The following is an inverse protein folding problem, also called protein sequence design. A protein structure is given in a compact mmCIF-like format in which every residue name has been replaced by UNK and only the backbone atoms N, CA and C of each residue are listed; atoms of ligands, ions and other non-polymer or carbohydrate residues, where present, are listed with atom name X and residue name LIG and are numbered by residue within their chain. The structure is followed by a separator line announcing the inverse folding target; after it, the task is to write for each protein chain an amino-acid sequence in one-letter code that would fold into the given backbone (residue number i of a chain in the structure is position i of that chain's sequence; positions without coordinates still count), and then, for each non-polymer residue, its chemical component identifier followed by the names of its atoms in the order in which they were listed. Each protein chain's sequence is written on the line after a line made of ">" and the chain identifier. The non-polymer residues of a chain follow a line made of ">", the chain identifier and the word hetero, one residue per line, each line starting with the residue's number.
data_IF_872648929540
#
_entry.id   IF_872648929540
#
_cell.length_a   1.000
_cell.length_b   1.000
_cell.length_c   1.000
_cell.angle_alpha   90.00
_cell.angle_beta   90.00
_cell.angle_gamma   90.00
#
_symmetry.space_group_name_H-M   'P 1'
#
loop_
_entity.id
_entity.type
_entity.pdbx_description
1 polymer ?
#
# COMPACT_ATOMS: atom_id res chain seq x y z
N UNK A 1 -33.06 81.47 -20.97
CA UNK A 1 -31.33 80.42 -21.41
C UNK A 1 -31.78 78.83 -20.65
N UNK A 2 -31.38 78.05 -21.85
CA UNK A 2 -31.58 76.61 -22.23
C UNK A 2 -31.71 75.70 -20.82
N UNK A 3 -32.21 74.54 -21.24
CA UNK A 3 -32.89 73.71 -22.22
C UNK A 3 -33.55 72.77 -21.30
N UNK A 4 -34.30 71.35 -22.31
CA UNK A 4 -35.62 71.22 -21.71
C UNK A 4 -35.57 69.35 -21.06
N UNK A 5 -36.25 69.15 -20.26
CA UNK A 5 -36.25 67.58 -20.16
C UNK A 5 -37.45 66.85 -20.92
N UNK A 6 -35.90 65.86 -21.40
CA UNK A 6 -36.62 64.72 -22.56
C UNK A 6 -37.30 63.68 -21.45
N UNK A 7 -38.51 63.55 -22.29
CA UNK A 7 -39.68 62.06 -21.40
C UNK A 7 -39.35 60.99 -22.59
N UNK A 8 -38.48 59.90 -22.30
CA UNK A 8 -38.31 59.06 -23.64
C UNK A 8 -39.27 57.84 -22.95
N UNK A 9 -40.50 57.51 -23.54
CA UNK A 9 -41.56 56.30 -23.49
C UNK A 9 -40.75 55.34 -24.26
N UNK A 10 -40.65 54.09 -23.57
CA UNK A 10 -40.16 52.62 -24.08
C UNK A 10 -41.41 51.87 -24.56
N UNK A 11 -41.26 51.56 -25.66
CA UNK A 11 -41.89 51.15 -26.42
C UNK A 11 -41.43 49.68 -26.55
N UNK A 12 -42.49 48.22 -25.89
CA UNK A 12 -42.14 47.11 -25.82
C UNK A 12 -42.36 46.58 -27.59
N UNK A 13 -41.49 46.34 -28.11
CA UNK A 13 -41.44 45.50 -28.96
C UNK A 13 -41.47 44.28 -28.68
N UNK A 14 -42.02 43.32 -28.83
CA UNK A 14 -41.93 41.87 -28.67
C UNK A 14 -41.92 41.10 -29.60
N UNK A 15 -40.50 40.92 -29.85
CA UNK A 15 -39.55 39.76 -31.16
C UNK A 15 -39.87 38.73 -30.36
N UNK A 16 -40.58 37.84 -30.99
CA UNK A 16 -40.57 36.21 -30.64
C UNK A 16 -38.92 36.01 -31.07
N UNK A 17 -37.99 35.89 -30.40
CA UNK A 17 -36.52 35.26 -30.88
C UNK A 17 -36.96 33.86 -30.64
N UNK A 18 -37.03 32.96 -31.74
CA UNK A 18 -36.75 31.53 -31.70
C UNK A 18 -35.43 31.17 -31.49
N UNK A 19 -34.92 30.69 -30.37
CA UNK A 19 -33.91 30.27 -29.92
C UNK A 19 -33.73 28.72 -30.12
N UNK A 20 -33.24 28.54 -31.27
CA UNK A 20 -33.06 27.15 -31.91
C UNK A 20 -32.19 26.73 -31.04
N UNK A 21 -32.44 26.24 -29.68
CA UNK A 21 -31.33 25.44 -28.55
C UNK A 21 -30.86 24.38 -29.81
N UNK A 22 -29.70 24.70 -30.21
CA UNK A 22 -29.01 23.32 -30.66
C UNK A 22 -28.30 22.20 -29.70
N UNK A 23 -29.12 21.71 -29.09
CA UNK A 23 -28.29 21.16 -28.52
C UNK A 23 -27.28 19.42 -29.08
N UNK A 24 -26.47 20.29 -29.27
CA UNK A 24 -25.45 19.00 -29.87
C UNK A 24 -26.14 18.08 -28.06
N UNK A 25 -25.85 16.72 -28.67
CA UNK A 25 -25.86 15.26 -28.04
C UNK A 25 -24.55 15.57 -27.00
N UNK A 26 -24.35 15.20 -26.40
CA UNK A 26 -22.91 15.36 -25.63
C UNK A 26 -22.56 13.86 -26.34
N UNK A 27 -20.96 14.16 -26.86
CA UNK A 27 -20.14 12.89 -27.37
C UNK A 27 -20.49 11.96 -26.31
N UNK A 28 -21.45 10.47 -26.86
CA UNK A 28 -20.79 9.58 -26.13
C UNK A 28 -19.56 9.00 -25.97
N UNK A 29 -19.66 8.81 -24.69
CA UNK A 29 -17.91 8.63 -24.52
C UNK A 29 -17.38 7.41 -25.31
N UNK A 30 -16.64 7.09 -25.96
CA UNK A 30 -16.19 5.89 -27.00
C UNK A 30 -14.87 5.45 -26.49
N UNK A 31 -14.85 5.69 -25.06
CA UNK A 31 -13.16 5.03 -24.11
C UNK A 31 -14.13 4.55 -22.92
N UNK A 32 -12.99 3.73 -22.56
CA UNK A 32 -13.33 3.63 -20.85
C UNK A 32 -11.74 3.30 -19.95
N UNK A 33 -12.15 2.89 -18.54
CA UNK A 33 -11.08 3.28 -17.32
C UNK A 33 -10.27 1.90 -17.23
N UNK A 34 -8.89 1.81 -16.99
CA UNK A 34 -8.74 0.53 -16.24
C UNK A 34 -7.87 1.78 -14.93
N UNK A 35 -8.35 1.16 -13.28
CA UNK A 35 -8.10 1.54 -12.13
C UNK A 35 -7.73 -0.26 -11.51
N UNK A 36 -6.82 0.42 -10.25
CA UNK A 36 -6.48 -0.67 -9.20
C UNK A 36 -5.32 -0.72 -8.19
N UNK A 37 -5.18 -1.27 -7.28
CA UNK A 37 -4.23 -0.83 -6.18
C UNK A 37 -3.56 -1.64 -6.10
N UNK A 38 -2.28 -0.72 -5.55
CA UNK A 38 -1.43 -1.77 -5.10
C UNK A 38 -1.04 -1.98 -3.86
N UNK A 39 -0.61 -2.55 -3.13
CA UNK A 39 0.05 -3.04 -1.35
C UNK A 39 1.19 -2.62 -1.72
N UNK A 40 1.68 -1.69 -0.74
CA UNK A 40 3.30 -1.07 -0.87
C UNK A 40 3.49 0.07 -2.41
N UNK A 41 3.24 0.88 -1.89
CA UNK A 41 3.26 2.16 -2.97
C UNK A 41 4.32 2.19 -3.57
N UNK A 42 5.59 2.22 -3.50
CA UNK A 42 6.96 1.92 -4.38
C UNK A 42 7.11 0.79 -4.65
N UNK A 43 6.85 -0.50 -4.31
CA UNK A 43 7.08 -1.56 -5.14
C UNK A 43 7.24 -1.80 -6.35
N UNK A 44 6.04 -1.14 -7.39
CA UNK A 44 6.44 -0.86 -8.48
C UNK A 44 6.99 0.35 -8.85
N UNK A 45 7.81 0.31 -9.73
CA UNK A 45 8.59 1.48 -10.54
C UNK A 45 7.24 1.96 -11.88
N UNK A 46 6.71 1.25 -12.19
CA UNK A 46 5.45 1.38 -13.64
C UNK A 46 4.84 0.04 -13.81
N UNK A 47 4.20 0.62 -14.56
CA UNK A 47 2.89 -0.54 -15.09
C UNK A 47 2.71 -0.28 -16.64
N UNK A 48 2.80 -1.64 -17.29
CA UNK A 48 2.51 -1.01 -18.94
C UNK A 48 1.28 -1.89 -19.05
N UNK A 49 0.12 -1.23 -19.64
CA UNK A 49 -1.01 -1.30 -20.28
C UNK A 49 -0.67 -1.58 -21.80
N UNK A 50 -0.75 -3.15 -22.82
CA UNK A 50 -0.25 -3.54 -23.65
C UNK A 50 -1.88 -4.15 -24.76
N UNK A 51 -2.57 -3.19 -25.05
CA UNK A 51 -3.77 -3.54 -26.05
C UNK A 51 -3.19 -4.52 -26.86
N UNK A 52 -4.18 -5.71 -27.30
CA UNK A 52 -4.15 -6.75 -28.85
C UNK A 52 -3.53 -5.82 -30.02
N UNK A 53 -3.56 -4.50 -30.01
CA UNK A 53 -3.61 -4.11 -31.27
C UNK A 53 -3.08 -2.67 -31.01
N UNK A 54 -1.66 -1.90 -31.41
CA UNK A 54 -1.44 -0.56 -31.05
C UNK A 54 -0.27 -0.72 -30.37
N UNK A 55 0.18 0.58 -29.36
CA UNK A 55 1.12 0.97 -28.71
C UNK A 55 0.98 0.58 -27.30
N UNK A 56 2.42 0.10 -26.67
CA UNK A 56 1.66 -0.31 -25.03
C UNK A 56 1.70 1.31 -24.13
N UNK A 57 1.14 1.60 -23.10
CA UNK A 57 1.19 2.69 -22.64
C UNK A 57 1.58 2.17 -21.21
N UNK A 58 2.65 3.32 -21.10
CA UNK A 58 3.56 3.11 -19.66
C UNK A 58 3.20 4.08 -18.63
N UNK A 59 2.50 3.96 -17.38
CA UNK A 59 3.00 4.52 -16.07
C UNK A 59 3.42 4.51 -14.95
N UNK A 60 3.46 5.68 -14.14
CA UNK A 60 4.19 5.18 -12.65
C UNK A 60 3.19 5.35 -12.02
N UNK A 61 2.90 4.10 -10.92
CA UNK A 61 1.60 4.19 -9.97
C UNK A 61 2.31 5.82 -8.88
N UNK A 62 0.87 6.20 -8.90
CA UNK A 62 0.34 7.74 -7.96
C UNK A 62 0.96 7.26 -6.38
N UNK A 63 1.50 7.35 -5.90
CA UNK A 63 1.87 7.74 -3.99
C UNK A 63 1.37 8.34 -3.37
N UNK A 64 0.51 7.90 -2.26
CA UNK A 64 0.24 9.24 -1.62
C UNK A 64 0.92 9.12 -0.05
N UNK A 65 1.35 9.99 0.20
CA UNK A 65 2.42 10.37 1.33
C UNK A 65 0.71 9.33 2.74
N UNK A 66 1.86 8.60 3.42
CA UNK A 66 1.33 8.03 4.22
C UNK A 66 -0.15 7.08 4.41
N UNK A 67 0.60 6.86 2.71
CA UNK A 67 -0.87 5.40 2.54
C UNK A 67 0.18 4.50 2.30
N UNK A 68 -0.36 3.40 2.30
CA UNK A 68 0.34 1.71 2.58
C UNK A 68 -0.11 1.02 0.93
N UNK A 69 -0.43 2.20 0.18
CA UNK A 69 -1.15 1.65 -1.23
C UNK A 69 -1.08 2.97 -2.05
N UNK A 70 -0.49 2.01 -3.35
CA UNK A 70 -0.52 3.63 -4.60
C UNK A 70 -1.99 3.29 -5.70
N UNK A 71 -1.87 3.86 -6.47
CA UNK A 71 -3.24 4.00 -6.87
C UNK A 71 -2.70 4.03 -8.51
N UNK A 72 -3.36 3.47 -9.54
CA UNK A 72 -2.99 4.00 -11.35
C UNK A 72 -4.30 4.03 -11.94
N UNK A 73 -4.25 4.59 -12.56
CA UNK A 73 -5.65 4.99 -13.47
C UNK A 73 -4.84 5.21 -15.11
N UNK A 74 -5.70 3.93 -16.26
CA UNK A 74 -5.17 4.21 -17.86
C UNK A 74 -7.01 4.71 -17.94
N UNK A 75 -6.92 5.86 -18.53
CA UNK A 75 -8.13 7.01 -19.13
C UNK A 75 -8.05 6.81 -20.12
N UNK A 76 -9.24 6.79 -20.70
CA UNK A 76 -9.43 6.89 -22.59
C UNK A 76 -8.99 5.60 -23.31
N UNK A 77 -9.17 4.35 -22.77
CA UNK A 77 -8.65 4.00 -23.48
C UNK A 77 -9.98 2.96 -24.69
N UNK A 78 -9.56 2.48 -25.75
CA UNK A 78 -10.49 2.40 -26.44
C UNK A 78 -10.75 0.57 -26.54
N UNK A 79 -12.08 0.07 -26.54
CA UNK A 79 -13.38 -0.89 -26.03
C UNK A 79 -12.24 -1.89 -26.90
N UNK A 80 -11.70 -3.35 -25.48
CA UNK A 80 -11.39 -4.25 -25.95
C UNK A 80 -10.41 -5.07 -24.94
N UNK A 81 -9.64 -6.25 -25.42
CA UNK A 81 -8.69 -6.77 -24.18
C UNK A 81 -7.53 -6.36 -24.23
N UNK A 82 -6.77 -5.71 -23.08
CA UNK A 82 -5.84 -5.35 -22.71
C UNK A 82 -4.53 -6.38 -21.35
N UNK A 83 -3.50 -6.46 -21.78
CA UNK A 83 -2.48 -7.72 -20.69
C UNK A 83 -1.99 -5.80 -20.21
N UNK A 84 -1.91 -6.24 -18.66
CA UNK A 84 -0.88 -5.65 -17.72
C UNK A 84 0.08 -6.38 -17.33
N UNK A 85 1.14 -5.27 -17.20
CA UNK A 85 3.14 -5.93 -17.11
C UNK A 85 3.36 -4.57 -16.06
N UNK A 86 4.39 -5.52 -15.07
CA UNK A 86 4.45 -4.71 -13.81
C UNK A 86 6.28 -4.80 -13.51
N UNK A 87 6.77 -3.43 -14.17
CA UNK A 87 8.34 -3.39 -13.64
C UNK A 87 8.19 -3.03 -12.10
N UNK A 88 9.27 -4.34 -11.61
CA UNK A 88 9.09 -4.20 -9.93
C UNK A 88 10.35 -3.13 -9.71
N UNK A 89 10.20 -2.27 -8.57
CA UNK A 89 11.41 -1.44 -7.76
C UNK A 89 12.54 -2.29 -7.38
N UNK A 90 13.93 -2.27 -7.27
CA UNK A 90 14.50 -3.20 -6.54
C UNK A 90 14.24 -3.85 -5.41
N UNK A 91 15.12 -4.82 -5.02
CA UNK A 91 14.45 -5.78 -4.33
C UNK A 91 13.07 -6.80 -3.87
N UNK A 92 12.13 -5.83 -5.16
CA UNK A 92 10.63 -7.27 -5.45
C UNK A 92 10.69 -7.36 -6.69
N UNK A 93 9.50 -8.44 -6.79
CA UNK A 93 9.21 -9.55 -7.61
C UNK A 93 8.54 -9.27 -8.46
N UNK A 94 8.17 -8.99 -10.06
CA UNK A 94 7.26 -8.98 -10.70
C UNK A 94 6.59 -9.44 -10.33
N UNK A 95 4.93 -9.45 -9.56
CA UNK A 95 3.66 -9.40 -10.05
C UNK A 95 3.06 -10.31 -11.09
N UNK A 96 2.79 -11.53 -11.36
CA UNK A 96 1.90 -12.39 -12.38
C UNK A 96 1.16 -11.11 -13.15
N UNK A 97 1.72 -10.92 -14.54
CA UNK A 97 0.41 -9.89 -15.73
C UNK A 97 -0.98 -10.35 -15.33
N UNK A 98 -1.87 -9.29 -15.14
CA UNK A 98 -3.02 -9.17 -15.27
C UNK A 98 -3.95 -9.03 -16.64
N UNK A 99 -5.36 -9.27 -16.67
CA UNK A 99 -5.90 -9.48 -18.18
C UNK A 99 -7.10 -7.96 -17.90
N UNK A 100 -7.06 -7.45 -18.49
CA UNK A 100 -8.31 -6.36 -18.51
C UNK A 100 -9.17 -6.18 -19.80
N UNK A 101 -10.75 -6.31 -19.68
CA UNK A 101 -11.61 -5.50 -20.47
C UNK A 101 -11.98 -4.54 -20.59
N UNK A 102 -11.61 -3.55 -21.32
CA UNK A 102 -12.33 -2.38 -21.27
C UNK A 102 -13.64 -2.34 -21.92
N UNK A 103 -14.74 -1.47 -21.62
CA UNK A 103 -15.96 -1.50 -22.41
C UNK A 103 -16.33 0.28 -22.55
N UNK A 104 -17.03 0.61 -23.58
CA UNK A 104 -17.79 1.89 -23.33
C UNK A 104 -17.89 2.51 -22.32
N UNK A 105 -17.68 3.59 -21.65
CA UNK A 105 -17.92 4.27 -20.37
C UNK A 105 -17.75 3.68 -19.27
N UNK A 106 -16.74 2.66 -19.03
CA UNK A 106 -17.28 2.01 -17.91
C UNK A 106 -15.71 2.07 -17.23
N UNK A 107 -15.63 1.91 -15.92
CA UNK A 107 -14.35 1.98 -15.43
C UNK A 107 -14.22 0.38 -14.70
N UNK A 108 -13.49 -0.18 -15.53
CA UNK A 108 -12.46 -1.67 -15.10
C UNK A 108 -11.30 -1.70 -13.82
N UNK A 109 -12.23 -2.13 -12.63
CA UNK A 109 -11.72 -2.06 -11.30
C UNK A 109 -11.02 -3.53 -11.38
N UNK A 110 -9.20 -3.25 -11.19
CA UNK A 110 -8.68 -4.76 -10.96
C UNK A 110 -8.25 -4.99 -9.46
N UNK A 111 -8.29 -6.46 -8.99
CA UNK A 111 -8.15 -6.24 -7.55
C UNK A 111 -6.73 -5.89 -6.91
N UNK A 112 -6.83 -5.50 -5.93
CA UNK A 112 -5.85 -5.27 -5.26
C UNK A 112 -4.64 -5.96 -5.25
N UNK A 113 -3.56 -5.49 -5.59
CA UNK A 113 -2.60 -6.46 -5.64
C UNK A 113 -1.16 -6.12 -5.15
N UNK A 114 -0.55 -7.43 -4.60
CA UNK A 114 0.32 -7.95 -3.50
C UNK A 114 1.42 -7.83 -4.29
N UNK A 115 2.28 -7.18 -3.86
CA UNK A 115 3.80 -7.44 -5.05
C UNK A 115 4.76 -8.28 -4.17
N UNK A 116 5.06 -9.45 -4.32
CA UNK A 116 6.62 -10.46 -3.56
C UNK A 116 7.57 -9.28 -3.65
N UNK A 117 8.60 -10.04 -2.14
CA UNK A 117 9.94 -9.37 -2.29
C UNK A 117 11.15 -10.64 -2.61
N UNK A 118 12.06 -10.11 -3.13
CA UNK A 118 13.10 -11.01 -3.52
C UNK A 118 13.97 -11.63 -2.17
N UNK A 119 14.84 -12.62 -2.36
CA UNK A 119 15.49 -13.03 -1.19
C UNK A 119 15.92 -12.54 0.05
N UNK A 120 15.95 -10.70 -0.21
CA UNK A 120 16.70 -10.12 0.54
C UNK A 120 15.95 -9.01 1.09
N UNK A 121 15.12 -10.08 2.01
CA UNK A 121 14.28 -9.09 2.93
C UNK A 121 14.79 -8.71 4.36
N UNK A 122 16.08 -9.19 4.39
CA UNK A 122 17.02 -8.57 5.86
C UNK A 122 17.09 -9.68 6.41
N UNK A 123 17.55 -10.05 7.67
CA UNK A 123 17.00 -10.75 8.70
C UNK A 123 16.72 -10.45 9.97
N UNK A 124 16.08 -11.85 10.90
CA UNK A 124 15.87 -11.70 12.02
C UNK A 124 16.88 -12.76 12.80
N UNK A 125 17.26 -12.64 13.98
CA UNK A 125 17.34 -13.47 14.64
C UNK A 125 17.13 -13.33 16.46
N UNK A 126 16.62 -14.02 16.92
CA UNK A 126 16.37 -14.12 18.47
C UNK A 126 16.93 -15.51 18.97
N UNK A 127 16.69 -15.46 20.78
CA UNK A 127 16.92 -16.61 21.25
C UNK A 127 15.15 -17.01 22.02
N UNK A 128 14.45 -17.78 21.72
CA UNK A 128 13.52 -18.55 22.58
C UNK A 128 13.76 -19.10 23.88
N UNK A 129 13.48 -19.20 25.27
CA UNK A 129 13.72 -19.64 26.46
C UNK A 129 15.74 -20.12 26.63
N UNK A 130 16.21 -18.95 25.95
CA UNK A 130 17.73 -19.27 25.71
C UNK A 130 17.85 -19.71 24.34
N UNK A 131 17.37 -20.74 23.73
CA UNK A 131 17.51 -21.57 22.42
C UNK A 131 17.53 -20.10 21.10
N UNK A 132 18.53 -20.12 20.75
CA UNK A 132 18.51 -19.32 19.14
C UNK A 132 17.80 -19.91 18.48
N UNK A 133 17.69 -18.80 17.49
CA UNK A 133 16.75 -18.99 16.39
C UNK A 133 17.25 -17.78 15.25
N UNK A 134 17.11 -18.95 13.87
CA UNK A 134 17.23 -17.62 12.91
C UNK A 134 15.90 -17.95 12.04
N UNK A 135 15.62 -16.66 11.81
CA UNK A 135 14.17 -16.80 11.23
C UNK A 135 14.96 -17.30 9.77
N UNK A 136 13.93 -18.01 9.07
CA UNK A 136 14.12 -18.40 7.02
C UNK A 136 13.00 -17.65 7.08
N UNK A 137 11.68 -16.71 7.67
CA UNK A 137 10.62 -16.30 7.04
C UNK A 137 11.04 -14.99 7.94
N UNK A 138 10.99 -13.85 7.17
CA UNK A 138 11.01 -12.71 7.76
C UNK A 138 10.23 -11.42 7.21
N UNK A 139 9.55 -10.41 7.57
CA UNK A 139 8.62 -9.29 7.95
C UNK A 139 8.70 -8.27 8.35
N UNK A 140 8.76 -6.91 8.56
CA UNK A 140 8.53 -6.02 9.02
C UNK A 140 7.64 -5.27 8.08
N UNK A 141 6.57 -4.32 9.13
CA UNK A 141 5.48 -3.34 8.05
C UNK A 141 5.14 -1.88 9.16
N UNK A 142 4.97 -1.03 8.65
CA UNK A 142 4.49 -0.05 9.38
C UNK A 142 2.82 -0.08 9.08
N UNK A 143 2.28 0.14 9.69
CA UNK A 143 0.60 0.67 9.66
C UNK A 143 0.60 1.85 10.83
N UNK A 144 0.83 2.98 9.76
CA UNK A 144 0.50 4.64 10.98
C UNK A 144 1.80 4.66 11.72
N UNK A 145 1.39 4.41 12.80
CA UNK A 145 2.32 4.39 14.12
C UNK A 145 2.77 2.93 14.83
N UNK A 146 2.26 2.07 14.06
CA UNK A 146 2.29 0.73 14.66
C UNK A 146 3.76 0.15 13.48
N UNK A 147 4.22 -1.04 14.71
CA UNK A 147 5.49 -1.38 13.47
C UNK A 147 4.97 -3.24 13.97
N UNK A 148 4.70 -4.19 12.47
CA UNK A 148 4.80 -5.45 13.07
C UNK A 148 6.01 -5.75 12.71
N UNK A 149 6.47 -6.83 13.87
CA UNK A 149 7.54 -7.90 13.11
C UNK A 149 7.18 -9.49 13.32
N UNK A 150 7.45 -9.33 12.22
CA UNK A 150 7.02 -11.08 12.00
C UNK A 150 8.37 -12.11 11.97
N UNK A 151 8.72 -13.04 12.40
CA UNK A 151 9.87 -13.78 12.33
C UNK A 151 9.73 -15.24 12.75
N UNK A 152 9.91 -16.05 11.78
CA UNK A 152 9.49 -17.51 12.30
C UNK A 152 11.06 -18.38 11.66
N UNK A 153 11.63 -19.34 12.41
CA UNK A 153 12.43 -20.26 12.43
C UNK A 153 12.14 -21.68 12.89
N UNK A 154 13.50 -22.61 12.56
CA UNK A 154 13.36 -23.92 12.95
C UNK A 154 13.17 -23.78 14.58
N UNK A 155 12.78 -23.45 15.17
CA UNK A 155 12.74 -23.69 16.79
C UNK A 155 11.80 -22.07 17.54
N UNK A 156 10.82 -21.25 16.89
CA UNK A 156 10.44 -20.35 17.31
C UNK A 156 9.23 -19.79 16.05
N UNK A 157 8.60 -18.64 16.25
CA UNK A 157 7.72 -17.95 16.13
C UNK A 157 7.38 -16.65 16.45
N UNK A 158 7.75 -15.55 16.19
CA UNK A 158 7.47 -14.21 16.63
C UNK A 158 6.53 -13.36 16.05
N UNK A 159 5.67 -12.79 16.15
CA UNK A 159 4.59 -11.93 15.86
C UNK A 159 4.33 -10.92 16.80
N UNK A 160 5.58 -9.43 16.88
CA UNK A 160 5.87 -8.99 17.83
C UNK A 160 5.07 -7.19 17.05
N UNK A 161 4.18 -6.85 17.72
CA UNK A 161 3.34 -5.07 17.51
C UNK A 161 4.65 -4.15 18.45
N UNK A 162 4.83 -3.26 18.19
CA UNK A 162 5.74 -1.67 18.71
C UNK A 162 4.47 -0.88 18.65
N UNK A 163 4.19 -0.30 19.69
CA UNK A 163 3.24 1.15 19.29
C UNK A 163 4.18 1.79 19.16
N UNK A 164 4.03 3.40 18.70
CA UNK A 164 4.77 4.62 18.63
C UNK A 164 5.86 4.92 18.08
N UNK A 165 5.94 3.29 17.01
CA UNK A 165 7.24 3.15 16.21
C UNK A 165 7.53 4.46 15.06
N UNK A 166 7.28 5.51 14.74
CA UNK A 166 7.34 6.38 13.57
C UNK A 166 8.81 6.74 13.44
N UNK A 167 9.37 6.83 14.69
CA UNK A 167 10.92 7.28 14.83
C UNK A 167 11.56 6.20 15.16
N UNK A 168 13.00 6.00 14.79
CA UNK A 168 13.78 5.67 15.73
C UNK A 168 13.79 5.64 17.02
N UNK A 169 13.76 5.16 18.33
CA UNK A 169 13.40 4.75 19.58
C UNK A 169 13.48 3.78 19.96
N UNK A 170 12.91 3.52 21.79
CA UNK A 170 12.88 2.32 22.27
C UNK A 170 10.93 2.20 22.61
N UNK A 171 10.20 1.03 22.17
CA UNK A 171 9.29 1.27 22.76
C UNK A 171 8.84 0.01 23.18
N UNK A 172 7.50 0.62 24.08
CA UNK A 172 7.12 -0.72 24.79
C UNK A 172 6.51 -2.14 23.60
N UNK A 173 6.71 -2.98 23.46
CA UNK A 173 6.11 -4.47 23.01
C UNK A 173 4.90 -5.01 23.61
N UNK A 174 3.73 -5.19 22.75
CA UNK A 174 2.59 -5.80 22.21
C UNK A 174 2.71 -6.77 21.94
N UNK A 175 1.32 -7.69 22.05
CA UNK A 175 1.38 -9.11 20.91
C UNK A 175 1.85 -10.41 21.25
N UNK A 176 2.69 -11.17 20.46
CA UNK A 176 2.20 -12.58 20.87
C UNK A 176 3.64 -13.18 20.10
N UNK A 177 4.36 -14.50 21.08
CA UNK A 177 5.13 -15.02 20.39
C UNK A 177 5.29 -16.69 20.85
N UNK A 178 5.56 -17.24 19.35
CA UNK A 178 5.33 -18.76 19.88
C UNK A 178 6.21 -19.54 19.79
N UNK A 179 6.74 -20.87 20.81
CA UNK A 179 7.85 -21.41 20.71
C UNK A 179 7.20 -23.12 20.24
N UNK A 180 8.55 -23.18 19.50
CA UNK A 180 8.34 -24.75 18.22
C UNK A 180 8.96 -25.57 19.32
N UNK A 181 8.80 -27.11 18.87
CA UNK A 181 7.51 -27.58 18.40
C UNK A 181 5.96 -27.28 18.97
N UNK A 182 5.42 -26.52 19.99
CA UNK A 182 4.57 -27.31 20.64
C UNK A 182 3.36 -26.16 20.24
N UNK A 183 3.55 -24.90 19.23
CA UNK A 183 3.18 -23.86 19.20
C UNK A 183 2.32 -23.31 20.36
N UNK A 184 3.34 -23.20 21.42
CA UNK A 184 2.60 -22.35 22.30
C UNK A 184 2.40 -20.83 22.24
N UNK A 185 1.29 -20.14 22.37
CA UNK A 185 1.22 -19.10 22.01
C UNK A 185 1.65 -18.36 23.37
N UNK A 186 2.43 -17.33 23.74
CA UNK A 186 2.65 -16.84 24.88
C UNK A 186 2.23 -14.93 24.33
N UNK A 187 1.30 -14.54 25.37
CA UNK A 187 0.64 -13.49 25.21
C UNK A 187 2.07 -12.58 25.71
N UNK A 188 2.44 -11.17 24.73
CA UNK A 188 3.73 -10.21 25.62
C UNK A 188 2.76 -9.71 26.78
N UNK A 189 3.56 -10.18 28.09
CA UNK A 189 2.89 -9.29 29.24
C UNK A 189 4.23 -7.82 29.48
N UNK A 190 5.57 -8.30 28.68
CA UNK A 190 6.41 -7.09 28.85
C UNK A 190 7.48 -6.88 28.32
N UNK A 191 8.06 -5.76 27.55
CA UNK A 191 9.25 -5.99 26.48
C UNK A 191 9.53 -5.00 25.94
N UNK A 192 10.83 -5.09 25.04
CA UNK A 192 11.09 -3.69 24.48
C UNK A 192 11.22 -4.02 23.45
N UNK A 193 11.18 -3.01 22.11
CA UNK A 193 11.66 -2.70 20.13
C UNK A 193 12.12 -1.90 20.73
N UNK A 194 13.36 -1.74 20.14
CA UNK A 194 14.31 -0.55 20.21
C UNK A 194 14.44 -0.39 18.19
N UNK A 195 13.94 0.50 17.39
CA UNK A 195 14.12 1.07 16.43
C UNK A 195 15.24 1.87 16.75
N UNK A 196 16.80 1.04 15.82
CA UNK A 196 18.20 1.98 15.85
C UNK A 196 18.17 2.50 14.44
N UNK A 197 17.55 2.18 13.21
CA UNK A 197 17.77 3.12 12.08
C UNK A 197 16.12 2.94 11.34
N UNK A 198 15.72 3.88 10.86
CA UNK A 198 14.73 3.59 9.78
C UNK A 198 15.21 4.28 8.81
N UNK A 199 15.47 3.61 7.56
CA UNK A 199 15.81 4.54 6.26
C UNK A 199 14.47 4.62 5.37
N UNK A 200 13.58 5.76 5.12
CA UNK A 200 12.59 5.57 4.48
C UNK A 200 12.77 5.92 3.03
N UNK A 201 14.11 6.17 2.81
CA UNK A 201 14.45 6.30 1.16
C UNK A 201 14.03 4.53 0.79
N UNK A 202 15.34 3.97 1.39
CA UNK A 202 15.39 2.59 0.75
C UNK A 202 14.30 1.74 1.44
N UNK A 203 13.30 2.32 2.49
CA UNK A 203 12.03 1.39 3.63
C UNK A 203 13.09 0.20 4.43
N UNK A 204 14.18 0.34 4.86
CA UNK A 204 14.50 -0.54 5.87
C UNK A 204 14.90 -0.17 7.27
N UNK A 205 14.56 -0.54 7.60
CA UNK A 205 14.28 -1.28 9.73
C UNK A 205 15.13 -2.01 10.02
N UNK A 206 16.22 -1.37 11.42
CA UNK A 206 16.88 -2.15 11.65
C UNK A 206 16.65 -1.80 12.95
N UNK A 207 17.18 -3.12 14.08
CA UNK A 207 16.60 -2.49 15.62
C UNK A 207 17.00 -4.13 16.58
N UNK A 208 16.54 -4.34 17.76
CA UNK A 208 16.76 -5.05 19.04
C UNK A 208 15.23 -5.00 18.94
N UNK A 209 14.95 -5.99 19.82
CA UNK A 209 13.67 -6.88 20.88
C UNK A 209 13.91 -7.74 21.76
N UNK A 210 12.92 -7.61 22.75
CA UNK A 210 12.86 -8.72 23.88
C UNK A 210 11.60 -9.08 24.34
N UNK A 211 11.11 -9.64 24.40
CA UNK A 211 9.90 -9.62 25.26
C UNK A 211 9.63 -10.96 26.35
N UNK A 212 9.11 -10.64 27.18
CA UNK A 212 8.39 -12.30 28.57
C UNK A 212 6.58 -12.09 28.34
N UNK A 213 6.73 -13.23 28.72
CA UNK A 213 4.79 -13.88 27.79
C UNK A 213 4.65 -14.62 28.70
N UNK A 214 3.43 -15.06 28.87
CA UNK A 214 2.80 -16.32 29.70
C UNK A 214 2.05 -16.52 28.48
N UNK A 215 1.94 -18.24 28.60
CA UNK A 215 1.29 -18.93 27.88
C UNK A 215 -0.39 -18.69 27.76
N UNK A 216 -0.55 -18.76 26.62
CA UNK A 216 -2.65 -18.19 26.58
C UNK A 216 -2.72 -19.45 27.31
N UNK A 217 -2.67 -20.46 27.50
CA UNK A 217 -3.09 -21.89 28.06
C UNK A 217 -3.45 -21.50 29.72
N UNK A 218 -2.34 -20.33 29.82
CA UNK A 218 -2.06 -20.46 31.07
C UNK A 218 -0.87 -21.64 31.71
N UNK A 219 -0.43 -22.37 30.82
CA UNK A 219 0.53 -23.73 30.89
C UNK A 219 2.43 -23.67 31.47
N UNK A 220 2.19 -21.91 31.18
CA UNK A 220 3.12 -21.09 32.03
C UNK A 220 3.81 -20.02 31.22
N UNK A 221 5.45 -19.54 31.81
CA UNK A 221 5.94 -18.28 31.08
C UNK A 221 6.89 -18.56 30.02
N UNK A 222 7.15 -17.67 29.26
CA UNK A 222 8.32 -17.63 28.26
C UNK A 222 9.01 -16.36 27.67
N UNK A 223 10.02 -16.69 27.19
CA UNK A 223 10.87 -15.16 26.85
C UNK A 223 11.68 -15.03 25.62
N UNK A 224 11.16 -13.94 25.35
CA UNK A 224 12.33 -14.14 23.57
C UNK A 224 13.65 -12.94 24.11
N UNK A 225 14.24 -12.98 24.06
CA UNK A 225 15.91 -12.24 24.09
C UNK A 225 16.74 -12.18 23.32
N UNK A 226 17.91 -11.19 22.84
CA UNK A 226 19.15 -11.34 21.77
C UNK A 226 18.02 -10.88 20.41
N UNK A 227 16.73 -10.25 20.32
CA UNK A 227 16.34 -9.99 19.20
C UNK A 227 16.63 -9.02 18.50
N UNK A 228 17.40 -9.62 17.51
CA UNK A 228 17.90 -8.63 16.60
C UNK A 228 16.91 -8.71 15.16
N UNK A 229 16.96 -7.22 14.51
CA UNK A 229 16.49 -7.44 12.99
C UNK A 229 17.06 -6.30 12.41
N UNK A 230 17.63 -6.61 11.29
CA UNK A 230 18.60 -6.38 10.09
C UNK A 230 18.59 -5.65 8.99
N UNK A 231 18.12 -4.42 8.15
CA UNK A 231 18.04 -4.49 7.06
C UNK A 231 16.57 -4.99 6.47
N UNK A 232 15.92 -5.10 7.46
CA UNK A 232 14.30 -5.54 7.33
C UNK A 232 13.36 -4.60 6.34
N UNK A 233 12.98 -4.81 4.99
CA UNK A 233 12.26 -4.05 4.35
C UNK A 233 10.88 -4.48 4.87
N UNK A 234 10.21 -2.93 5.36
CA UNK A 234 9.34 -2.53 5.68
C UNK A 234 8.10 -1.71 4.96
#
# INVERSE_FOLDING_TARGET
>A
MNHPVRTFTLRLLAGAFFFSACSKPDATPQTGIITGEIIRPDAIAAITVSPTSGAPIRITPVITPGSDVATFSFPNLAPGSYQLSYTPEKDFVAPPAQTATVKVGETTTLPLMLVPFTANNGSISFAVNGKSTAAVYVNGSFTGSIFTLIGQGYGGKILLLGQQTSVPGTYTLTGNFGTSPRSYTHNVTSGTLTITNKDQTNRRVSGTFSAAGTAADGSGTGTVTNGVFTDLLY
#
